data_IF_308899854894
#
_entry.id   IF_308899854894
#
_cell.length_a   1.000
_cell.length_b   1.000
_cell.length_c   1.000
_cell.angle_alpha   90.00
_cell.angle_beta   90.00
_cell.angle_gamma   90.00
#
_symmetry.space_group_name_H-M   'P 1'
#
loop_
_entity.id
_entity.type
_entity.pdbx_description
1 polymer ?
#
# COMPACT_ATOMS: atom_id res chain seq x y z
N UNK A 1 4.54 57.92 -26.27
CA UNK A 1 5.13 58.71 -27.81
C UNK A 1 6.38 57.73 -27.13
N UNK A 2 6.70 57.11 -27.20
CA UNK A 2 7.81 55.87 -28.54
C UNK A 2 8.37 56.54 -28.99
N UNK A 3 8.90 57.58 -29.00
CA UNK A 3 9.22 58.31 -29.81
C UNK A 3 11.04 58.44 -29.68
N UNK A 4 11.36 58.11 -28.61
CA UNK A 4 12.80 58.39 -28.11
C UNK A 4 13.85 56.96 -28.78
N UNK A 5 12.85 55.69 -29.47
CA UNK A 5 13.69 54.76 -29.55
C UNK A 5 14.76 54.49 -30.63
N UNK A 6 14.92 55.23 -31.55
CA UNK A 6 14.89 54.99 -32.83
C UNK A 6 16.42 56.01 -33.57
N UNK A 7 17.06 56.94 -32.15
CA UNK A 7 17.98 57.74 -32.55
C UNK A 7 19.31 57.42 -31.50
N UNK A 8 20.49 56.52 -32.82
CA UNK A 8 21.62 56.78 -32.07
C UNK A 8 22.36 57.40 -31.66
N UNK A 9 22.77 57.76 -30.64
CA UNK A 9 23.54 58.76 -30.06
C UNK A 9 24.91 58.48 -30.60
N UNK A 10 25.42 59.74 -31.18
CA UNK A 10 26.15 59.83 -31.93
C UNK A 10 27.90 60.30 -31.86
N UNK A 11 27.43 59.99 -30.15
CA UNK A 11 28.92 59.96 -28.86
C UNK A 11 28.94 58.59 -28.01
N UNK A 12 29.26 57.41 -28.87
CA UNK A 12 29.88 56.32 -27.62
C UNK A 12 30.47 56.72 -26.56
N UNK A 13 29.62 57.02 -25.47
CA UNK A 13 30.32 57.37 -24.27
C UNK A 13 31.02 56.16 -23.75
N UNK A 14 32.75 55.82 -24.57
CA UNK A 14 33.89 54.95 -24.11
C UNK A 14 33.81 54.63 -22.67
N UNK A 15 32.98 53.51 -22.02
CA UNK A 15 33.23 53.26 -21.20
C UNK A 15 34.22 52.71 -20.61
N UNK A 16 35.85 53.09 -20.12
CA UNK A 16 36.78 52.53 -20.26
C UNK A 16 36.81 52.00 -18.70
N UNK A 17 36.42 51.45 -18.36
CA UNK A 17 36.57 50.68 -16.62
C UNK A 17 36.58 49.42 -16.98
N UNK A 18 38.11 49.00 -17.30
CA UNK A 18 38.31 47.37 -17.43
C UNK A 18 37.90 46.78 -16.15
N UNK A 19 38.46 47.94 -15.10
CA UNK A 19 38.39 47.21 -13.97
C UNK A 19 36.74 46.59 -13.54
N UNK A 20 35.69 46.98 -13.94
CA UNK A 20 34.40 46.02 -14.13
C UNK A 20 34.10 44.96 -14.25
N UNK A 21 35.14 44.72 -15.46
CA UNK A 21 35.14 43.63 -16.77
C UNK A 21 36.37 42.73 -15.86
N UNK A 22 36.87 42.96 -15.30
CA UNK A 22 38.15 42.19 -14.49
C UNK A 22 37.48 41.74 -12.73
N UNK A 23 36.46 42.46 -12.76
CA UNK A 23 35.45 42.12 -11.59
C UNK A 23 34.57 40.89 -11.79
N UNK A 24 33.60 41.26 -12.95
CA UNK A 24 32.90 40.44 -12.89
C UNK A 24 33.58 39.24 -13.10
N UNK A 25 34.50 38.93 -14.01
CA UNK A 25 35.10 37.75 -14.22
C UNK A 25 35.67 37.37 -13.53
N UNK A 26 36.32 37.79 -12.48
CA UNK A 26 36.89 37.16 -11.25
C UNK A 26 35.69 36.67 -10.30
N UNK A 27 34.43 37.12 -9.81
CA UNK A 27 33.09 36.37 -9.92
C UNK A 27 32.63 35.28 -10.46
N UNK A 28 32.75 35.63 -11.67
CA UNK A 28 32.32 34.49 -12.73
C UNK A 28 33.16 33.04 -12.81
N UNK A 29 34.20 33.15 -12.34
CA UNK A 29 35.36 32.69 -11.99
C UNK A 29 35.41 31.75 -10.71
N UNK A 30 34.90 32.64 -9.89
CA UNK A 30 35.01 31.85 -8.59
C UNK A 30 33.48 30.97 -8.29
N UNK A 31 32.68 31.76 -8.66
CA UNK A 31 31.19 31.02 -9.17
C UNK A 31 31.24 29.67 -9.75
N UNK A 32 31.87 29.04 -11.14
CA UNK A 32 32.14 28.35 -11.42
C UNK A 32 32.88 27.50 -10.79
N UNK A 33 33.76 28.12 -10.01
CA UNK A 33 35.09 27.09 -9.35
C UNK A 33 33.89 26.70 -8.36
N UNK A 34 32.91 26.93 -7.19
CA UNK A 34 32.30 26.68 -6.46
C UNK A 34 31.35 25.86 -6.78
N UNK A 35 30.96 25.84 -8.39
CA UNK A 35 29.97 24.79 -8.82
C UNK A 35 30.58 23.80 -8.90
N UNK A 36 32.27 23.30 -9.47
CA UNK A 36 32.67 22.43 -9.54
C UNK A 36 33.04 21.79 -8.29
N UNK A 37 33.19 22.73 -7.11
CA UNK A 37 33.80 22.30 -5.50
C UNK A 37 32.81 21.61 -5.25
N UNK A 38 32.03 22.09 -4.77
CA UNK A 38 30.86 21.60 -4.36
C UNK A 38 30.48 19.96 -4.47
N UNK A 39 30.33 19.15 -5.83
CA UNK A 39 30.43 18.22 -6.29
C UNK A 39 31.32 17.01 -6.25
N UNK A 40 32.88 17.90 -5.68
CA UNK A 40 33.82 16.97 -5.36
C UNK A 40 34.34 16.68 -3.95
N UNK A 41 33.48 17.60 -3.31
CA UNK A 41 33.75 17.70 -1.59
C UNK A 41 33.04 16.89 -1.57
N UNK A 42 31.26 17.38 -1.90
CA UNK A 42 30.69 16.37 -1.56
C UNK A 42 30.48 15.12 -2.25
N UNK A 43 31.45 14.06 -2.85
CA UNK A 43 31.64 13.35 -3.34
C UNK A 43 31.24 11.75 -2.88
N UNK A 44 29.87 11.68 -2.47
CA UNK A 44 29.02 10.64 -1.98
C UNK A 44 27.97 10.10 -2.37
N UNK A 45 28.01 9.72 -3.84
CA UNK A 45 27.27 9.63 -4.83
C UNK A 45 28.14 8.79 -6.26
N UNK A 46 28.63 7.42 -5.79
CA UNK A 46 28.76 6.34 -5.93
C UNK A 46 28.62 5.17 -5.50
N UNK A 47 27.23 4.58 -5.74
CA UNK A 47 26.52 2.79 -4.85
C UNK A 47 27.48 1.76 -5.29
N UNK A 48 28.46 2.23 -4.74
CA UNK A 48 29.62 0.87 -5.30
C UNK A 48 28.76 -0.01 -4.94
N UNK A 49 27.71 -0.71 -4.07
CA UNK A 49 26.35 -1.51 -3.95
C UNK A 49 25.89 -1.92 -5.18
N UNK A 50 26.08 -1.17 -6.08
CA UNK A 50 24.71 -1.69 -7.42
C UNK A 50 26.20 -2.70 -8.21
N UNK A 51 27.56 -2.50 -8.38
CA UNK A 51 28.05 -3.10 -8.91
C UNK A 51 28.89 -4.42 -8.80
N UNK A 52 28.53 -5.01 -7.58
CA UNK A 52 28.71 -6.44 -6.58
C UNK A 52 28.06 -7.29 -6.76
N UNK A 53 26.21 -7.10 -6.96
CA UNK A 53 25.33 -7.94 -6.90
C UNK A 53 25.28 -8.35 -8.17
N UNK A 54 25.66 -7.95 -9.10
CA UNK A 54 25.71 -8.56 -10.55
C UNK A 54 26.89 -9.57 -11.17
N UNK A 55 27.43 -9.83 -9.94
CA UNK A 55 28.74 -10.85 -9.99
C UNK A 55 28.53 -12.37 -9.42
N UNK A 56 27.48 -12.27 -8.79
CA UNK A 56 27.49 -13.38 -7.56
C UNK A 56 25.58 -14.32 -8.48
N UNK A 57 25.79 -15.35 -8.55
CA UNK A 57 24.63 -16.13 -8.96
C UNK A 57 23.62 -16.32 -7.72
N UNK A 58 22.55 -16.17 -7.37
CA UNK A 58 21.51 -16.35 -7.01
C UNK A 58 21.83 -17.77 -6.66
N UNK A 59 22.04 -18.23 -4.62
CA UNK A 59 21.70 -19.55 -4.71
C UNK A 59 20.42 -20.21 -4.77
N UNK A 60 20.56 -21.81 -5.32
CA UNK A 60 19.14 -22.23 -5.66
C UNK A 60 18.26 -22.13 -4.19
N UNK A 61 17.24 -21.89 -4.87
CA UNK A 61 15.68 -21.93 -3.73
C UNK A 61 16.16 -23.23 -2.88
N UNK A 62 15.80 -23.28 -1.71
CA UNK A 62 15.64 -24.44 -0.59
C UNK A 62 14.45 -25.50 -1.24
N UNK A 63 14.72 -26.72 -1.52
CA UNK A 63 14.12 -27.73 -1.78
C UNK A 63 12.14 -27.61 -0.57
N UNK A 64 11.09 -27.74 -1.42
CA UNK A 64 9.78 -27.48 -0.55
C UNK A 64 10.08 -28.94 1.09
N UNK A 65 9.38 -27.98 1.75
CA UNK A 65 9.40 -29.35 3.17
C UNK A 65 8.15 -30.21 2.52
N UNK A 66 9.15 -31.41 2.77
CA UNK A 66 8.11 -32.59 3.03
C UNK A 66 6.40 -32.28 3.49
N UNK A 67 5.27 -32.84 2.62
CA UNK A 67 4.22 -32.49 3.32
C UNK A 67 4.15 -33.46 4.10
N UNK A 68 3.56 -32.73 5.72
CA UNK A 68 3.27 -32.81 6.98
C UNK A 68 2.76 -34.71 6.57
N UNK A 69 3.79 -35.72 7.28
CA UNK A 69 3.07 -36.77 7.57
C UNK A 69 1.23 -36.72 8.08
N UNK A 70 0.14 -37.46 7.51
CA UNK A 70 -1.13 -37.63 7.43
C UNK A 70 -1.37 -37.97 9.00
N UNK A 71 -1.75 -37.14 9.74
CA UNK A 71 -2.22 -37.52 11.35
C UNK A 71 -3.02 -38.60 10.92
N UNK A 72 -3.03 -39.89 11.49
CA UNK A 72 -4.05 -40.74 11.67
C UNK A 72 -5.06 -40.06 12.94
N UNK A 73 -6.41 -39.87 12.24
CA UNK A 73 -7.48 -39.81 12.88
C UNK A 73 -7.60 -40.86 13.71
N UNK A 74 -7.21 -41.05 14.97
CA UNK A 74 -7.95 -42.54 15.92
C UNK A 74 -9.20 -41.99 16.60
N UNK A 75 -10.16 -42.44 16.09
CA UNK A 75 -11.17 -42.33 16.04
C UNK A 75 -11.71 -43.13 17.15
N UNK A 76 -11.33 -41.98 18.51
CA UNK A 76 -11.58 -42.98 20.01
C UNK A 76 -13.39 -42.90 19.98
N UNK A 77 -13.81 -43.69 19.89
CA UNK A 77 -14.92 -43.77 20.07
C UNK A 77 -15.42 -43.58 21.92
N UNK A 78 -16.26 -42.18 22.38
CA UNK A 78 -16.01 -41.94 23.43
C UNK A 78 -17.20 -42.92 24.38
N UNK A 79 -16.40 -44.14 24.74
CA UNK A 79 -17.37 -45.03 25.72
C UNK A 79 -17.98 -43.67 26.70
N UNK A 80 -19.01 -43.59 26.85
CA UNK A 80 -19.61 -42.97 28.49
C UNK A 80 -19.77 -44.21 29.31
N UNK A 81 -18.62 -43.89 30.45
CA UNK A 81 -18.71 -45.16 31.49
C UNK A 81 -19.75 -44.00 32.42
N UNK A 82 -21.03 -43.37 32.06
CA UNK A 82 -22.22 -42.85 33.00
C UNK A 82 -21.95 -43.99 34.53
N UNK A 83 -22.65 -43.59 35.24
CA UNK A 83 -22.59 -44.78 36.10
C UNK A 83 -21.11 -46.00 36.96
N UNK A 84 -20.68 -45.56 37.97
CA UNK A 84 -20.01 -46.11 38.99
C UNK A 84 -20.51 -46.25 40.43
N UNK A 85 -21.13 -47.26 40.97
CA UNK A 85 -21.76 -46.96 42.38
C UNK A 85 -22.69 -45.60 43.00
N UNK A 86 -23.58 -45.01 42.34
CA UNK A 86 -24.57 -44.51 42.70
C UNK A 86 -24.36 -43.17 43.58
N UNK A 87 -22.78 -42.46 43.28
CA UNK A 87 -23.02 -41.29 43.44
C UNK A 87 -22.29 -40.11 42.38
N UNK A 88 -23.26 -39.16 42.35
CA UNK A 88 -23.23 -37.95 41.37
C UNK A 88 -22.06 -37.03 42.10
N UNK A 89 -20.87 -37.04 40.87
CA UNK A 89 -19.47 -36.31 41.30
C UNK A 89 -19.91 -35.21 40.16
N UNK A 90 -20.01 -33.91 40.58
CA UNK A 90 -19.80 -32.95 39.67
C UNK A 90 -18.83 -32.85 39.07
N UNK A 91 -18.09 -32.60 37.75
CA UNK A 91 -16.79 -32.13 37.37
C UNK A 91 -16.54 -31.04 37.69
N UNK A 92 -14.84 -30.87 38.35
CA UNK A 92 -14.64 -29.60 38.97
C UNK A 92 -13.60 -29.04 38.22
N UNK A 93 -13.50 -29.33 36.95
CA UNK A 93 -12.50 -28.72 35.97
C UNK A 93 -13.23 -28.41 34.64
N UNK A 94 -13.15 -26.82 35.11
CA UNK A 94 -13.39 -26.86 33.16
C UNK A 94 -12.19 -26.55 32.39
N UNK A 95 -11.54 -26.85 31.07
CA UNK A 95 -10.95 -27.26 30.82
C UNK A 95 -10.47 -25.38 30.44
N UNK A 96 -9.28 -25.14 30.16
CA UNK A 96 -9.11 -23.83 30.11
C UNK A 96 -8.52 -23.30 28.14
N UNK A 97 -8.60 -24.25 27.52
CA UNK A 97 -8.58 -24.46 26.48
C UNK A 97 -9.69 -24.50 25.54
N UNK A 98 -10.67 -23.46 24.99
CA UNK A 98 -11.25 -23.79 24.16
C UNK A 98 -10.60 -23.28 22.39
N UNK A 99 -10.28 -24.22 21.74
CA UNK A 99 -9.76 -24.29 20.71
C UNK A 99 -10.97 -23.82 19.48
N UNK A 100 -11.35 -22.76 19.20
CA UNK A 100 -12.27 -22.55 18.15
C UNK A 100 -11.73 -23.31 17.33
N UNK A 101 -12.88 -24.25 16.82
CA UNK A 101 -12.78 -25.03 15.42
C UNK A 101 -12.48 -24.01 14.65
N UNK A 102 -12.06 -24.19 13.59
CA UNK A 102 -12.31 -23.37 12.40
C UNK A 102 -12.85 -24.04 11.41
N UNK A 103 -14.49 -23.79 11.08
CA UNK A 103 -14.90 -24.85 9.96
C UNK A 103 -14.60 -24.11 8.70
N UNK A 104 -13.29 -25.07 7.78
CA UNK A 104 -13.26 -24.80 6.78
C UNK A 104 -14.82 -25.11 6.30
N UNK A 105 -15.29 -24.65 5.58
CA UNK A 105 -16.77 -25.15 4.21
C UNK A 105 -15.92 -26.43 3.65
N UNK A 106 -16.80 -27.34 4.04
CA UNK A 106 -16.65 -28.21 3.64
C UNK A 106 -16.73 -28.08 1.77
N UNK A 107 -16.08 -28.91 1.24
CA UNK A 107 -16.12 -29.04 -0.29
C UNK A 107 -17.67 -29.81 -0.30
N UNK A 108 -18.08 -29.17 -0.99
CA UNK A 108 -19.53 -29.64 -1.48
C UNK A 108 -19.23 -31.06 -2.43
N UNK A 109 -19.59 -32.29 -1.61
CA UNK A 109 -19.47 -33.44 -2.26
C UNK A 109 -20.42 -33.14 -3.55
N UNK A 110 -20.77 -32.66 -4.30
CA UNK A 110 -21.29 -32.76 -5.72
C UNK A 110 -20.25 -33.38 -6.66
N UNK A 111 -21.56 -34.24 -7.53
CA UNK A 111 -20.89 -35.05 -8.43
C UNK A 111 -19.44 -36.03 -8.21
N UNK A 112 -19.75 -37.20 -7.74
CA UNK A 112 -19.42 -38.48 -8.33
C UNK A 112 -19.84 -38.51 -9.65
N UNK A 113 -18.65 -38.57 -10.59
CA UNK A 113 -18.37 -38.87 -11.71
C UNK A 113 -18.76 -40.20 -11.96
N UNK A 114 -19.73 -41.07 -11.96
CA UNK A 114 -20.09 -42.40 -12.24
C UNK A 114 -19.33 -42.50 -13.98
N UNK A 115 -18.16 -43.16 -14.01
CA UNK A 115 -17.97 -43.94 -15.48
C UNK A 115 -19.05 -45.08 -15.87
N UNK A 116 -19.91 -44.83 -16.80
CA UNK A 116 -20.43 -45.46 -16.97
C UNK A 116 -21.05 -44.98 -18.98
N UNK A 117 -20.12 -45.49 -19.50
CA UNK A 117 -20.40 -45.20 -21.30
C UNK A 117 -21.17 -46.89 -21.78
N UNK A 118 -22.61 -46.14 -22.20
CA UNK A 118 -23.07 -46.91 -22.94
C UNK A 118 -22.57 -46.46 -24.86
N UNK A 119 -22.28 -47.40 -25.44
CA UNK A 119 -21.87 -47.11 -26.57
C UNK A 119 -23.40 -47.19 -27.74
N UNK A 120 -23.15 -45.86 -28.07
CA UNK A 120 -23.97 -45.82 -29.44
C UNK A 120 -25.19 -44.43 -29.27
N UNK A 121 -24.80 -43.13 -29.99
CA UNK A 121 -26.10 -42.53 -29.59
C UNK A 121 -25.56 -40.93 -30.39
N UNK A 122 -26.18 -40.52 -31.53
CA UNK A 122 -25.74 -40.14 -32.69
C UNK A 122 -25.62 -38.17 -32.44
N UNK A 123 -24.77 -37.82 -33.05
CA UNK A 123 -24.51 -36.07 -33.16
C UNK A 123 -25.31 -35.27 -33.62
N UNK A 124 -25.63 -34.36 -32.84
CA UNK A 124 -26.57 -33.08 -33.35
C UNK A 124 -27.78 -32.87 -32.72
N UNK A 125 -28.33 -31.92 -32.13
CA UNK A 125 -29.10 -31.16 -31.36
C UNK A 125 -29.04 -30.11 -31.03
N UNK A 126 -28.79 -28.63 -32.23
CA UNK A 126 -29.43 -27.27 -31.57
C UNK A 126 -31.00 -27.14 -32.36
N UNK A 127 -31.41 -26.88 -31.85
CA UNK A 127 -32.79 -25.78 -32.24
C UNK A 127 -33.59 -25.31 -31.32
N UNK A 128 -33.18 -24.44 -31.24
CA UNK A 128 -33.89 -23.01 -30.07
C UNK A 128 -35.62 -23.75 -30.41
N UNK A 129 -36.81 -23.86 -29.27
CA UNK A 129 -37.90 -23.68 -29.34
C UNK A 129 -38.13 -22.31 -28.32
N UNK A 130 -38.54 -21.47 -29.64
CA UNK A 130 -40.06 -20.39 -29.27
C UNK A 130 -40.87 -21.23 -28.89
N UNK A 131 -41.47 -20.62 -27.70
CA UNK A 131 -43.60 -20.74 -27.73
C UNK A 131 -43.68 -20.02 -26.34
N UNK A 132 -44.50 -19.17 -26.40
CA UNK A 132 -45.54 -18.77 -25.49
C UNK A 132 -44.93 -17.37 -24.68
N UNK A 133 -45.60 -16.06 -25.73
CA UNK A 133 -45.62 -15.07 -25.68
C UNK A 133 -47.21 -14.82 -23.77
N UNK A 134 -47.05 -14.47 -23.11
CA UNK A 134 -48.38 -13.68 -22.62
C UNK A 134 -47.59 -12.32 -21.59
N UNK A 135 -48.71 -11.39 -21.35
CA UNK A 135 -48.67 -10.08 -21.04
C UNK A 135 -47.97 -9.85 -19.84
N UNK A 136 -46.90 -9.52 -19.30
CA UNK A 136 -46.87 -8.32 -18.15
C UNK A 136 -45.55 -7.54 -18.00
N UNK A 137 -45.79 -6.25 -18.19
CA UNK A 137 -45.07 -5.41 -16.91
C UNK A 137 -43.62 -5.10 -17.19
N UNK A 138 -43.01 -4.39 -18.98
CA UNK A 138 -41.85 -3.87 -18.11
C UNK A 138 -41.63 -3.14 -16.94
N UNK A 139 -40.97 -3.60 -16.27
CA UNK A 139 -40.48 -3.00 -14.82
C UNK A 139 -39.24 -3.15 -15.62
N UNK A 140 -38.45 -2.75 -16.24
CA UNK A 140 -36.86 -2.69 -16.50
C UNK A 140 -35.97 -2.87 -15.14
N UNK A 141 -35.16 -4.11 -14.45
CA UNK A 141 -34.72 -4.47 -13.29
C UNK A 141 -33.81 -3.19 -13.68
N UNK A 142 -33.29 -2.31 -12.68
CA UNK A 142 -31.89 -1.54 -12.42
C UNK A 142 -30.78 -2.44 -12.54
N UNK A 143 -30.01 -1.52 -13.47
CA UNK A 143 -29.07 -1.82 -14.20
C UNK A 143 -28.07 -2.72 -13.02
N UNK A 144 -27.20 -3.81 -13.37
CA UNK A 144 -26.65 -4.59 -12.04
C UNK A 144 -25.31 -3.67 -11.57
N UNK A 145 -25.48 -3.25 -10.09
CA UNK A 145 -24.72 -2.29 -9.44
C UNK A 145 -22.83 -2.94 -10.21
N UNK A 146 -22.73 -1.67 -10.78
CA UNK A 146 -20.99 -1.60 -11.26
C UNK A 146 -20.24 -2.05 -9.81
N UNK A 147 -19.50 -2.91 -10.98
CA UNK A 147 -18.57 -4.28 -9.43
C UNK A 147 -17.63 -2.75 -8.90
N UNK A 148 -18.18 -2.52 -7.33
CA UNK A 148 -17.24 -1.68 -7.07
C UNK A 148 -15.51 -1.74 -6.98
N UNK A 149 -15.02 -1.12 -8.21
CA UNK A 149 -13.17 -1.52 -7.91
C UNK A 149 -13.13 -1.37 -6.02
N UNK A 150 -12.23 -2.18 -6.13
CA UNK A 150 -11.00 -2.31 -4.89
C UNK A 150 -9.86 -1.20 -4.72
N UNK A 151 -9.89 -0.56 -3.69
CA UNK A 151 -8.70 0.32 -3.32
C UNK A 151 -7.69 0.44 -4.73
N UNK A 152 -7.29 1.22 -5.57
CA UNK A 152 -6.21 1.57 -6.06
C UNK A 152 -5.04 1.09 -5.50
N UNK A 153 -3.55 0.36 -5.20
CA UNK A 153 -2.66 0.27 -4.77
C UNK A 153 -2.44 1.59 -5.48
N UNK A 154 -1.97 2.54 -5.06
CA UNK A 154 -0.51 3.97 -5.84
C UNK A 154 0.74 3.66 -4.88
N UNK A 155 1.88 3.13 -5.15
CA UNK A 155 2.80 3.45 -4.40
C UNK A 155 3.08 4.88 -3.59
N UNK A 156 3.40 3.94 -2.46
CA UNK A 156 3.70 5.27 -1.18
C UNK A 156 4.55 6.65 -1.72
N UNK A 157 5.17 6.81 -2.68
CA UNK A 157 5.73 8.06 -2.91
C UNK A 157 4.57 8.82 -3.97
N UNK A 158 3.51 8.49 -4.48
CA UNK A 158 2.87 9.28 -5.61
C UNK A 158 1.44 10.15 -4.90
N UNK A 159 1.50 9.62 -3.45
CA UNK A 159 0.50 10.06 -2.59
C UNK A 159 0.94 11.15 -1.73
N UNK A 160 2.07 11.45 -1.19
CA UNK A 160 2.74 12.18 -0.97
C UNK A 160 2.52 13.22 -1.57
N UNK A 161 2.79 13.64 -2.62
CA UNK A 161 2.57 14.83 -3.67
C UNK A 161 1.59 15.22 -3.79
N UNK A 162 0.35 15.20 -2.97
CA UNK A 162 -1.17 14.78 -3.37
C UNK A 162 -1.95 15.45 -1.47
N UNK A 163 -1.25 15.86 -0.78
CA UNK A 163 -1.28 16.56 0.38
C UNK A 163 -2.12 17.83 0.44
N UNK A 164 -3.30 18.00 0.96
CA UNK A 164 -3.90 19.09 0.78
C UNK A 164 -3.36 20.50 2.10
N UNK A 165 -3.58 19.47 3.27
CA UNK A 165 -3.52 19.78 4.62
C UNK A 165 -2.82 18.75 5.58
N UNK A 166 -1.72 18.88 5.69
CA UNK A 166 -0.60 18.64 6.45
C UNK A 166 -0.75 18.82 7.90
N UNK A 167 -0.78 17.93 9.01
CA UNK A 167 -0.79 18.43 10.30
C UNK A 167 0.41 17.44 11.21
N UNK A 168 1.28 18.38 11.59
CA UNK A 168 2.93 18.05 11.89
C UNK A 168 2.53 17.13 13.06
N UNK A 169 2.86 15.84 13.77
CA UNK A 169 2.80 15.13 14.31
C UNK A 169 3.15 15.03 15.66
N UNK A 170 2.54 15.46 17.01
CA UNK A 170 3.01 15.76 18.49
C UNK A 170 3.99 15.17 18.94
N UNK A 171 5.18 15.40 19.10
CA UNK A 171 6.36 14.56 19.77
C UNK A 171 5.60 14.25 21.49
N UNK A 172 5.28 12.92 21.50
CA UNK A 172 5.10 12.49 22.96
C UNK A 172 6.38 13.26 23.89
N UNK A 173 5.88 13.44 24.78
CA UNK A 173 6.78 14.23 26.42
C UNK A 173 7.92 12.58 26.45
N UNK A 174 7.33 11.86 26.51
CA UNK A 174 8.16 10.29 27.10
C UNK A 174 8.83 9.64 26.09
N UNK A 175 8.82 9.90 24.66
CA UNK A 175 9.93 9.90 23.86
C UNK A 175 10.52 10.94 23.52
N UNK A 176 10.37 12.13 23.80
CA UNK A 176 11.57 13.28 23.78
C UNK A 176 12.78 12.96 25.05
N UNK A 177 11.81 12.63 26.51
CA UNK A 177 12.47 12.70 27.55
C UNK A 177 13.56 11.33 27.45
N UNK A 178 13.43 10.18 26.71
CA UNK A 178 13.85 8.81 26.25
C UNK A 178 14.92 9.27 25.15
N UNK A 179 14.49 10.26 24.53
CA UNK A 179 15.37 10.73 23.34
C UNK A 179 14.91 9.61 22.19
N UNK A 180 13.71 9.18 22.07
CA UNK A 180 13.21 8.07 20.93
C UNK A 180 12.93 8.79 19.28
N UNK A 181 13.65 8.57 18.47
CA UNK A 181 13.48 9.20 17.25
C UNK A 181 12.87 8.44 16.14
N UNK A 182 12.65 8.05 14.82
CA UNK A 182 12.63 7.25 13.82
C UNK A 182 11.24 7.24 12.98
N UNK A 183 11.27 6.35 12.40
CA UNK A 183 9.99 6.58 10.60
C UNK A 183 8.91 5.36 11.80
N UNK A 184 7.66 6.14 11.77
CA UNK A 184 6.58 5.22 11.63
C UNK A 184 6.25 4.99 10.27
N UNK A 185 5.54 3.97 10.01
CA UNK A 185 4.82 3.60 8.65
C UNK A 185 3.33 3.06 8.79
N UNK A 186 2.34 3.41 8.55
CA UNK A 186 1.06 3.21 8.29
C UNK A 186 1.11 3.28 6.81
N UNK A 187 -0.34 2.12 6.92
CA UNK A 187 -1.23 1.95 6.25
C UNK A 187 -2.13 2.57 6.01
N UNK A 188 -2.91 3.40 4.82
CA UNK A 188 -3.94 4.27 4.88
C UNK A 188 -4.75 3.83 3.73
N UNK A 189 -6.18 3.91 3.55
CA UNK A 189 -6.92 3.91 2.71
C UNK A 189 -7.80 5.15 2.52
N UNK A 190 -7.15 5.61 1.29
CA UNK A 190 -7.80 7.65 1.39
C UNK A 190 -8.95 7.31 0.65
N UNK A 191 -9.95 8.04 1.17
CA UNK A 191 -11.39 8.13 0.41
C UNK A 191 -11.55 8.44 -0.97
N UNK A 192 -12.50 8.68 -2.00
CA UNK A 192 -12.63 9.51 -2.86
C UNK A 192 -12.91 11.28 -2.12
N UNK A 193 -13.21 11.35 -1.24
CA UNK A 193 -13.15 12.61 -0.61
C UNK A 193 -12.19 12.97 -0.22
N UNK A 194 -10.84 12.62 -0.26
CA UNK A 194 -9.43 12.89 0.12
C UNK A 194 -9.26 12.68 1.89
N UNK A 195 -10.12 12.21 2.70
CA UNK A 195 -10.27 12.09 3.95
C UNK A 195 -9.98 10.38 3.89
N UNK A 196 -8.91 10.34 5.36
CA UNK A 196 -8.43 8.74 5.33
C UNK A 196 -9.25 7.90 6.42
N UNK A 197 -9.97 6.98 5.37
CA UNK A 197 -10.94 6.32 5.98
C UNK A 197 -10.68 4.84 6.50
N UNK A 198 -9.25 4.40 6.58
CA UNK A 198 -8.57 3.19 7.19
C UNK A 198 -7.06 3.57 7.57
N UNK A 199 -6.58 3.24 8.82
CA UNK A 199 -5.33 4.06 9.29
C UNK A 199 -5.28 2.66 10.29
N UNK A 200 -3.38 2.33 9.60
CA UNK A 200 -3.13 0.60 10.39
C UNK A 200 -1.83 0.72 10.44
N UNK A 201 -1.10 0.83 11.55
CA UNK A 201 0.45 0.66 11.89
C UNK A 201 0.67 -0.68 11.39
N UNK A 202 1.90 -0.17 10.51
CA UNK A 202 2.61 -1.42 9.81
C UNK A 202 3.83 -1.52 10.81
N UNK A 203 4.47 -0.49 11.00
CA UNK A 203 6.00 -0.78 12.27
C UNK A 203 6.46 0.82 12.48
N UNK A 204 7.27 0.85 13.64
CA UNK A 204 6.77 1.80 14.15
C UNK A 204 7.29 1.89 15.81
N UNK A 205 8.16 2.91 16.25
CA UNK A 205 8.02 2.33 18.01
C UNK A 205 7.02 2.67 18.38
N UNK A 206 6.41 2.00 19.37
CA UNK A 206 5.28 2.49 20.42
C UNK A 206 4.65 3.46 20.74
N UNK A 207 5.95 4.05 21.31
CA UNK A 207 5.69 5.81 21.65
C UNK A 207 5.02 6.79 20.56
N UNK A 208 5.41 6.38 19.57
CA UNK A 208 5.49 6.79 18.08
C UNK A 208 4.32 7.01 17.88
N UNK A 209 3.43 5.61 17.71
CA UNK A 209 2.69 4.75 16.59
C UNK A 209 1.26 5.96 17.29
N UNK A 210 0.96 6.58 18.49
CA UNK A 210 -0.06 7.03 18.26
C UNK A 210 -0.39 8.31 18.34
N UNK A 211 0.83 8.98 18.19
CA UNK A 211 1.13 10.05 17.69
C UNK A 211 1.04 10.33 16.46
N UNK A 212 1.63 9.44 15.97
CA UNK A 212 1.35 9.54 14.14
C UNK A 212 0.26 9.19 13.82
N UNK A 213 -0.36 8.13 14.62
CA UNK A 213 -2.42 7.97 14.31
C UNK A 213 -3.00 9.34 14.59
N UNK A 214 -3.00 10.35 15.66
CA UNK A 214 -3.97 11.28 15.94
C UNK A 214 -3.13 12.60 14.75
N UNK A 215 -2.36 12.30 14.52
CA UNK A 215 -1.87 13.63 13.22
C UNK A 215 -1.99 12.82 12.25
N UNK A 216 -2.09 12.32 11.38
CA UNK A 216 -2.09 11.57 9.93
C UNK A 216 -4.05 11.49 10.02
N UNK A 217 -4.66 11.13 10.73
CA UNK A 217 -6.04 11.26 11.05
C UNK A 217 -7.01 13.00 10.34
N UNK A 218 -6.09 13.90 10.67
CA UNK A 218 -6.39 15.13 10.73
C UNK A 218 -5.86 15.18 9.32
N UNK A 219 -4.87 14.69 8.48
CA UNK A 219 -4.88 14.43 7.22
C UNK A 219 -5.71 15.36 6.06
N UNK A 220 -5.75 15.93 5.07
CA UNK A 220 -6.15 16.09 4.05
C UNK A 220 -5.87 15.51 2.52
N UNK A 221 -6.04 15.20 1.57
CA UNK A 221 -5.05 14.58 0.58
C UNK A 221 -6.33 15.44 -0.68
N UNK A 222 -5.55 15.48 -1.92
CA UNK A 222 -6.44 16.07 -3.19
C UNK A 222 -7.34 14.11 -3.54
N UNK A 223 -8.59 14.34 -4.15
CA UNK A 223 -9.22 12.86 -4.39
C UNK A 223 -8.02 12.81 -5.88
N UNK A 224 -7.82 11.45 -6.20
CA UNK A 224 -7.25 10.85 -6.85
C UNK A 224 -7.97 10.08 -7.93
N UNK A 225 -8.14 11.09 -9.26
CA UNK A 225 -9.65 10.42 -9.87
C UNK A 225 -8.54 9.50 -11.09
N UNK A 226 -9.63 8.50 -11.81
CA UNK A 226 -9.43 7.43 -12.40
C UNK A 226 -10.35 7.61 -13.40
N UNK A 227 -10.39 8.01 -14.43
CA UNK A 227 -11.47 8.14 -15.68
C UNK A 227 -12.35 8.98 -15.52
N UNK A 228 -11.71 10.29 -14.45
CA UNK A 228 -12.76 11.30 -14.53
C UNK A 228 -13.51 10.94 -13.29
N UNK A 229 -13.22 9.78 -12.43
CA UNK A 229 -14.43 9.61 -11.14
C UNK A 229 -13.46 9.57 -9.83
N UNK A 230 -13.36 9.78 -9.13
CA UNK A 230 -13.03 9.79 -7.59
C UNK A 230 -12.31 8.55 -7.27
N UNK A 231 -11.56 7.75 -6.76
CA UNK A 231 -11.66 6.64 -6.76
C UNK A 231 -10.83 6.40 -4.96
N UNK A 232 -10.73 5.32 -4.62
CA UNK A 232 -10.24 4.78 -3.21
C UNK A 232 -9.12 4.51 -3.35
N UNK A 233 -7.66 4.96 -2.76
CA UNK A 233 -6.61 4.72 -2.98
C UNK A 233 -5.87 4.05 -1.81
N UNK A 234 -5.42 2.95 -1.76
CA UNK A 234 -4.44 2.02 -0.81
C UNK A 234 -2.90 2.45 -0.78
N UNK A 235 -2.64 3.04 0.08
CA UNK A 235 -1.31 3.80 0.36
C UNK A 235 -0.01 3.48 1.97
N UNK A 236 1.39 3.29 1.82
CA UNK A 236 1.57 3.34 2.86
C UNK A 236 2.35 5.00 3.05
N UNK A 237 2.04 5.20 4.36
CA UNK A 237 2.41 7.22 4.88
C UNK A 237 3.45 7.08 5.45
N UNK A 238 4.68 7.52 5.46
CA UNK A 238 6.12 7.75 6.52
C UNK A 238 6.40 8.23 6.96
N UNK A 239 5.73 8.88 8.54
CA UNK A 239 6.09 10.07 9.34
C UNK A 239 7.47 10.00 9.91
N UNK A 240 8.01 10.56 10.09
CA UNK A 240 9.63 10.87 10.64
C UNK A 240 9.76 11.84 11.86
N UNK A 241 9.49 11.40 12.60
CA UNK A 241 10.24 11.73 14.56
C UNK A 241 11.58 12.06 14.44
N UNK A 242 12.00 13.50 14.07
CA UNK A 242 13.48 13.81 14.98
C UNK A 242 13.06 14.51 16.21
N UNK A 243 14.02 14.79 16.70
CA UNK A 243 14.28 15.28 18.23
C UNK A 243 14.51 16.77 18.32
N UNK A 244 14.37 17.30 17.05
CA UNK A 244 15.32 18.62 16.77
C UNK A 244 13.95 19.56 15.78
N UNK A 245 12.81 19.26 15.77
CA UNK A 245 11.50 19.58 15.48
C UNK A 245 10.80 20.37 16.46
#
# INVERSE_FOLDING_TARGET
>A
MFEEMVVSSPNPKKTNKPWTVFVSMLFQVAFLSILILIPLIYTEALPKTMMATMLTAPPPPPPPPPPPATAQVVHVKPQAHLMDAGKLMAPKVIPKEVKIIKEDAEPDMGAVGMTGGVPGGVAGGSMGGVLGGVIGGMGGAPPPPKPKGGPLKVGGNVQAARIVNRVQPVYPPLARQTRISGTVRLHAIIGKDGTIQSLEVLSGHPLLQQAALDAVRQWRYQPTLLNGDPVDVDTTIDVIFSLNQ
#
